data_IF_295501663870
#
_entry.id   IF_295501663870
#
_cell.length_a   1.000
_cell.length_b   1.000
_cell.length_c   1.000
_cell.angle_alpha   90.00
_cell.angle_beta   90.00
_cell.angle_gamma   90.00
#
_symmetry.space_group_name_H-M   'P 1'
#
loop_
_entity.id
_entity.type
_entity.pdbx_description
1 polymer ?
#
# COMPACT_ATOMS: atom_id res chain seq x y z
N UNK A 1 -3.06 -46.63 4.87
CA UNK A 1 -2.93 -46.33 5.86
C UNK A 1 -4.66 -45.21 5.57
N UNK A 2 -4.99 -45.17 6.38
CA UNK A 2 -6.65 -44.38 6.20
C UNK A 2 -7.10 -43.08 7.03
N UNK A 3 -7.34 -41.99 6.53
CA UNK A 3 -7.50 -40.68 7.06
C UNK A 3 -9.06 -41.08 8.12
N UNK A 4 -9.10 -40.66 9.48
CA UNK A 4 -10.21 -40.38 10.21
C UNK A 4 -10.13 -39.21 10.44
N UNK A 5 -11.66 -38.69 10.63
CA UNK A 5 -12.15 -37.26 11.02
C UNK A 5 -11.69 -36.31 9.78
N UNK A 6 -12.11 -36.54 9.09
CA UNK A 6 -12.35 -35.96 7.57
C UNK A 6 -13.60 -34.78 7.19
N UNK A 7 -12.89 -33.67 6.98
CA UNK A 7 -13.83 -32.64 6.49
C UNK A 7 -13.45 -31.64 5.44
N UNK A 8 -14.08 -31.19 4.84
CA UNK A 8 -13.80 -30.78 3.08
C UNK A 8 -13.55 -29.19 3.61
N UNK A 9 -12.65 -28.73 2.31
CA UNK A 9 -11.77 -27.46 2.61
C UNK A 9 -12.35 -27.20 1.03
N UNK A 10 -12.45 -25.82 1.13
CA UNK A 10 -12.19 -25.17 -0.14
C UNK A 10 -10.75 -24.47 -0.60
N UNK A 11 -9.69 -24.73 -1.77
CA UNK A 11 -9.19 -24.79 -1.93
C UNK A 11 -8.06 -23.01 -1.68
N UNK A 12 -9.06 -22.19 -1.73
CA UNK A 12 -9.43 -20.75 -1.47
C UNK A 12 -9.27 -20.40 0.07
N UNK A 13 -8.90 -21.72 0.91
CA UNK A 13 -9.38 -21.32 2.50
C UNK A 13 -7.49 -21.44 3.11
N UNK A 14 -7.57 -22.37 2.25
CA UNK A 14 -5.82 -22.91 2.38
C UNK A 14 -4.48 -22.06 2.80
N UNK A 15 -4.62 -21.11 1.86
CA UNK A 15 -3.42 -19.73 2.05
C UNK A 15 -4.18 -18.56 2.84
N UNK A 16 -5.40 -18.78 3.28
CA UNK A 16 -5.95 -17.64 4.30
C UNK A 16 -5.87 -17.94 5.60
N UNK A 17 -6.07 -19.58 5.54
CA UNK A 17 -6.29 -20.02 7.04
C UNK A 17 -4.59 -20.65 7.58
N UNK A 18 -3.73 -21.17 6.38
CA UNK A 18 -2.41 -21.86 6.54
C UNK A 18 -1.31 -21.12 5.92
N UNK A 19 -1.30 -19.70 6.05
CA UNK A 19 -0.25 -18.76 5.37
C UNK A 19 1.12 -19.16 5.17
N UNK A 20 1.50 -19.47 6.98
CA UNK A 20 3.28 -19.81 6.92
C UNK A 20 3.11 -21.29 5.99
N UNK A 21 2.43 -22.16 5.51
CA UNK A 21 2.68 -23.23 4.65
C UNK A 21 2.71 -22.97 3.30
N UNK A 22 2.17 -21.90 3.24
CA UNK A 22 1.91 -21.67 1.29
C UNK A 22 3.40 -20.50 0.98
N UNK A 23 3.61 -20.68 -0.13
CA UNK A 23 4.93 -20.32 -0.98
C UNK A 23 4.17 -18.97 -1.93
N UNK A 24 3.71 -17.97 -1.54
CA UNK A 24 3.17 -16.95 -2.00
C UNK A 24 4.22 -16.46 -2.98
N UNK A 25 3.82 -16.20 -4.74
CA UNK A 25 4.20 -15.79 -5.84
C UNK A 25 4.03 -14.27 -5.79
N UNK A 26 4.76 -13.23 -6.63
CA UNK A 26 4.13 -12.14 -6.87
C UNK A 26 2.96 -11.86 -7.15
N UNK A 27 2.91 -10.55 -7.08
CA UNK A 27 1.57 -9.66 -6.79
C UNK A 27 1.18 -10.03 -8.48
N UNK A 28 -0.50 -10.06 -8.39
CA UNK A 28 -1.25 -10.27 -9.99
C UNK A 28 -1.17 -8.80 -10.43
N UNK A 29 -0.76 -8.52 -11.60
CA UNK A 29 -1.67 -7.27 -12.97
C UNK A 29 -2.94 -7.25 -12.45
N UNK A 30 -3.43 -8.38 -12.88
CA UNK A 30 -5.15 -8.22 -12.85
C UNK A 30 -5.58 -9.10 -11.59
N UNK A 31 -6.28 -8.84 -10.67
CA UNK A 31 -6.73 -7.28 -10.26
C UNK A 31 -5.70 -6.74 -10.01
N UNK A 32 -5.36 -5.47 -9.84
CA UNK A 32 -3.90 -4.33 -9.79
C UNK A 32 -4.31 -4.52 -8.02
N UNK A 33 -3.37 -4.44 -7.20
CA UNK A 33 -3.19 -3.92 -5.79
C UNK A 33 -4.36 -3.25 -5.56
N UNK A 34 -4.65 -2.56 -4.35
CA UNK A 34 -5.55 -1.55 -3.97
C UNK A 34 -5.46 -1.65 -2.53
N UNK A 35 -6.15 -0.11 -2.11
CA UNK A 35 -5.98 0.06 -0.63
C UNK A 35 -7.30 -0.12 -0.15
N UNK A 36 -7.07 -1.14 0.86
CA UNK A 36 -8.35 -1.30 1.53
C UNK A 36 -8.52 -0.24 3.15
N UNK A 37 -9.61 0.66 2.70
CA UNK A 37 -9.78 1.48 4.27
C UNK A 37 -9.99 0.52 5.43
N UNK A 38 -10.63 -0.69 5.45
CA UNK A 38 -10.79 -1.30 6.47
C UNK A 38 -9.95 -1.83 7.64
N UNK A 39 -8.41 -2.56 6.45
CA UNK A 39 -7.74 -2.52 7.59
C UNK A 39 -6.58 -1.87 7.06
N UNK A 40 -6.57 -0.74 6.82
CA UNK A 40 -5.62 0.54 6.34
C UNK A 40 -4.58 0.03 5.43
N UNK A 41 -4.31 -0.83 4.87
CA UNK A 41 -2.99 -1.64 4.21
C UNK A 41 -3.46 -1.86 2.73
N UNK A 42 -2.28 -2.11 1.97
CA UNK A 42 -2.32 -2.10 1.27
C UNK A 42 -2.66 -3.51 0.31
N UNK A 43 -3.46 -3.55 -0.16
CA UNK A 43 -3.85 -5.58 -0.80
C UNK A 43 -3.80 -5.71 -2.08
N UNK A 44 -3.16 -6.99 -2.50
CA UNK A 44 -3.26 -7.27 -3.61
C UNK A 44 -4.07 -9.20 -3.92
N UNK A 45 -3.90 -9.38 -5.10
CA UNK A 45 -3.90 -10.82 -5.10
C UNK A 45 -2.68 -11.70 -5.60
N UNK A 46 -2.97 -12.88 -4.84
CA UNK A 46 -1.11 -13.40 -4.94
C UNK A 46 -1.74 -15.00 -5.35
N UNK A 47 -1.34 -15.76 -6.32
CA UNK A 47 -1.52 -16.92 -5.92
C UNK A 47 0.05 -17.97 -5.36
N UNK A 48 -0.42 -18.95 -4.70
CA UNK A 48 0.63 -19.78 -3.79
C UNK A 48 0.75 -21.23 -4.07
N UNK A 49 1.93 -21.63 -3.83
CA UNK A 49 2.41 -22.99 -3.42
C UNK A 49 2.10 -23.49 -2.69
N UNK A 50 1.54 -25.02 -2.41
CA UNK A 50 1.54 -25.21 -0.81
C UNK A 50 3.03 -25.96 -0.08
N UNK A 51 3.54 -26.16 0.43
CA UNK A 51 4.45 -26.26 0.98
C UNK A 51 5.09 -28.15 0.96
N UNK A 52 6.14 -28.14 0.63
CA UNK A 52 6.25 -29.71 0.26
C UNK A 52 5.56 -30.54 -1.00
N UNK A 53 4.62 -30.37 -1.11
CA UNK A 53 3.83 -31.09 -1.92
C UNK A 53 3.57 -30.48 -3.65
N UNK A 54 3.58 -29.13 -3.39
CA UNK A 54 4.04 -28.23 -4.54
C UNK A 54 2.58 -28.08 -5.40
N UNK A 55 1.61 -28.30 -4.48
CA UNK A 55 0.11 -27.62 -4.81
C UNK A 55 -0.08 -26.61 -5.38
N UNK A 56 -0.79 -26.23 -6.44
CA UNK A 56 -0.66 -25.12 -6.72
C UNK A 56 -2.17 -24.55 -6.30
N UNK A 57 -2.22 -23.23 -5.75
CA UNK A 57 -3.31 -22.55 -4.65
C UNK A 57 -3.56 -21.09 -5.71
N UNK A 58 -5.05 -21.20 -5.68
CA UNK A 58 -5.54 -19.89 -6.59
C UNK A 58 -5.10 -18.62 -5.81
N UNK A 59 -5.16 -17.95 -6.76
CA UNK A 59 -5.09 -16.50 -6.37
C UNK A 59 -5.79 -15.62 -5.26
N UNK A 60 -5.42 -15.64 -3.78
CA UNK A 60 -6.22 -15.20 -3.03
C UNK A 60 -5.85 -13.65 -2.17
N UNK A 61 -6.77 -12.79 -2.24
CA UNK A 61 -6.82 -11.60 -1.54
C UNK A 61 -5.71 -11.58 -0.24
N UNK A 62 -4.48 -10.90 0.17
CA UNK A 62 -3.45 -10.76 0.99
C UNK A 62 -2.89 -9.39 0.86
N UNK A 63 -1.86 -9.28 1.66
CA UNK A 63 -1.30 -7.88 2.45
C UNK A 63 0.25 -7.68 1.18
N UNK A 64 -0.25 -6.93 0.63
CA UNK A 64 0.90 -6.34 0.15
C UNK A 64 2.46 -7.28 0.19
N UNK A 65 3.73 -7.64 -0.28
CA UNK A 65 4.54 -8.36 0.16
C UNK A 65 5.25 -6.86 1.09
N UNK A 66 6.15 -7.47 2.17
CA UNK A 66 6.96 -6.36 2.34
C UNK A 66 7.97 -6.13 1.53
N UNK A 67 8.10 -4.69 1.52
CA UNK A 67 9.19 -4.47 0.65
C UNK A 67 9.31 -3.17 0.26
N UNK A 68 10.02 -2.37 -0.89
CA UNK A 68 9.78 -1.34 -1.39
C UNK A 68 8.56 -0.74 -1.81
N UNK A 69 8.33 -1.70 -2.71
CA UNK A 69 7.00 -1.90 -3.75
C UNK A 69 5.85 -1.83 -2.74
N UNK A 70 5.63 -1.84 -1.35
CA UNK A 70 4.67 -1.67 -0.59
C UNK A 70 4.79 -0.13 -0.64
N UNK A 71 5.56 0.73 -0.58
CA UNK A 71 5.67 2.03 0.54
C UNK A 71 5.02 2.33 -1.53
N UNK A 72 5.54 2.05 -2.31
CA UNK A 72 5.55 2.73 -3.84
C UNK A 72 3.99 3.03 -3.79
N UNK A 73 3.09 1.31 -3.39
CA UNK A 73 1.43 1.68 -3.69
C UNK A 73 0.80 2.51 -2.89
N UNK A 74 1.48 2.20 -1.39
CA UNK A 74 1.05 3.23 -0.43
C UNK A 74 1.29 4.65 -0.72
N UNK A 75 1.93 5.46 -1.12
CA UNK A 75 2.10 6.63 -1.34
C UNK A 75 1.47 6.67 -2.57
N UNK A 76 1.14 6.02 -3.74
CA UNK A 76 0.35 6.30 -5.03
C UNK A 76 -0.97 6.25 -4.44
N UNK A 77 -1.50 5.77 -3.42
CA UNK A 77 -3.00 5.91 -3.04
C UNK A 77 -3.39 6.94 -1.97
N UNK A 78 -1.96 7.54 -1.52
CA UNK A 78 -2.16 8.34 -0.52
C UNK A 78 -2.24 9.75 -1.08
N UNK A 79 -1.65 10.00 -2.41
CA UNK A 79 -1.38 10.81 -3.33
C UNK A 79 -3.32 11.15 -4.20
N UNK A 80 -3.52 9.63 -4.40
CA UNK A 80 -4.98 9.80 -5.23
C UNK A 80 -5.83 9.95 -4.22
N UNK A 81 -5.85 10.06 -3.22
CA UNK A 81 -6.72 10.34 -1.51
C UNK A 81 -7.71 9.31 -1.80
N UNK A 82 -7.03 7.99 -1.50
CA UNK A 82 -7.80 6.99 -1.49
C UNK A 82 -7.34 6.40 0.63
N UNK A 83 -6.27 6.91 0.95
CA UNK A 83 -5.92 6.72 2.28
C UNK A 83 -6.82 7.62 3.04
N UNK A 84 -6.71 9.01 2.56
CA UNK A 84 -7.10 10.47 3.06
C UNK A 84 -8.05 10.72 1.97
N UNK A 85 -9.19 11.04 2.84
CA UNK A 85 -10.47 11.44 1.80
C UNK A 85 -10.29 12.91 1.51
N UNK A 86 -9.85 13.73 2.22
CA UNK A 86 -9.70 14.90 2.49
C UNK A 86 -8.90 15.66 1.32
N UNK A 87 -7.58 14.60 1.10
CA UNK A 87 -6.77 14.92 -0.37
C UNK A 87 -6.96 14.69 -1.75
N UNK A 88 -8.24 13.92 -1.72
CA UNK A 88 -8.93 13.56 -2.91
C UNK A 88 -9.38 14.67 -3.61
N UNK A 89 -9.32 16.07 -3.01
CA UNK A 89 -10.04 17.46 -3.37
C UNK A 89 -8.56 17.56 -4.60
N UNK A 90 -7.29 17.49 -3.68
CA UNK A 90 -6.00 18.05 -5.23
C UNK A 90 -5.67 16.93 -5.84
N UNK A 91 -6.29 15.62 -5.94
CA UNK A 91 -6.21 14.84 -7.01
C UNK A 91 -5.81 15.31 -8.58
N UNK A 92 -6.66 16.24 -8.51
CA UNK A 92 -6.76 16.95 -10.30
C UNK A 92 -5.89 17.78 -10.44
N UNK A 93 -5.01 18.30 -9.40
CA UNK A 93 -3.90 19.68 -9.48
C UNK A 93 -3.06 19.10 -9.60
N UNK A 94 -2.39 17.63 -9.24
CA UNK A 94 -1.23 17.15 -8.42
C UNK A 94 -0.39 17.39 -9.78
N UNK A 95 1.12 18.03 -9.73
CA UNK A 95 1.83 18.03 -10.66
C UNK A 95 2.36 16.96 -11.77
N UNK A 96 2.21 15.70 -10.87
CA UNK A 96 2.85 14.48 -12.03
C UNK A 96 1.80 13.51 -11.62
N UNK A 97 1.51 12.43 -11.96
CA UNK A 97 0.19 11.20 -12.03
C UNK A 97 1.00 10.60 -10.79
N UNK A 98 -0.26 9.73 -9.88
CA UNK A 98 0.47 9.43 -9.04
C UNK A 98 0.87 7.81 -9.65
N UNK A 99 0.98 7.59 -10.54
CA UNK A 99 1.09 6.41 -11.31
C UNK A 99 2.57 6.04 -11.23
N UNK A 100 3.45 7.28 -11.10
CA UNK A 100 5.04 7.55 -11.59
C UNK A 100 5.50 7.23 -10.06
N UNK A 101 5.01 7.07 -9.03
CA UNK A 101 5.36 6.25 -8.11
C UNK A 101 6.15 4.86 -7.81
N UNK A 102 5.26 4.51 -8.92
CA UNK A 102 5.56 2.95 -9.23
C UNK A 102 6.66 2.85 -10.44
N UNK A 103 6.79 3.88 -10.77
CA UNK A 103 7.75 3.46 -11.97
C UNK A 103 9.56 3.12 -11.30
N UNK A 104 10.57 2.90 -11.66
CA UNK A 104 11.36 2.38 -11.37
C UNK A 104 12.63 3.27 -10.86
N UNK A 105 12.65 2.80 -9.28
CA UNK A 105 13.98 3.47 -8.56
C UNK A 105 15.02 4.29 -9.55
N UNK A 106 15.55 4.01 -10.51
CA UNK A 106 16.81 4.62 -11.03
C UNK A 106 16.35 5.81 -11.75
N UNK A 107 15.01 5.99 -12.33
CA UNK A 107 14.04 6.88 -13.29
C UNK A 107 13.20 7.77 -12.13
N UNK A 108 13.62 7.84 -10.91
CA UNK A 108 12.42 8.39 -10.14
C UNK A 108 13.07 10.23 -10.39
N UNK A 109 11.94 10.91 -10.10
CA UNK A 109 12.14 12.40 -9.90
C UNK A 109 12.03 12.83 -8.53
N UNK A 110 13.21 13.70 -8.14
CA UNK A 110 13.33 13.56 -6.88
C UNK A 110 12.12 14.27 -6.01
N UNK A 111 10.92 14.64 -6.54
CA UNK A 111 9.87 14.34 -6.00
C UNK A 111 9.42 13.10 -5.37
N UNK A 112 9.66 12.08 -6.16
CA UNK A 112 9.22 10.97 -5.66
C UNK A 112 10.11 10.05 -4.82
N UNK A 113 11.30 10.28 -5.41
CA UNK A 113 12.18 9.59 -3.84
C UNK A 113 11.63 10.51 -2.71
N UNK A 114 11.85 11.49 -2.80
CA UNK A 114 12.19 12.36 -1.35
C UNK A 114 10.64 12.02 -0.81
N UNK A 115 9.48 11.64 -1.50
CA UNK A 115 8.54 11.08 -0.96
C UNK A 115 8.62 9.42 -0.69
N UNK A 116 9.09 8.78 -1.12
CA UNK A 116 9.22 7.73 -0.50
C UNK A 116 9.99 7.10 -0.14
N UNK A 117 11.32 7.93 0.60
CA UNK A 117 11.85 8.40 1.28
C UNK A 117 11.43 8.45 2.56
N UNK A 118 10.66 9.66 3.05
CA UNK A 118 9.65 9.71 3.87
C UNK A 118 9.15 8.71 4.83
N UNK A 119 8.33 8.21 3.41
CA UNK A 119 8.03 7.03 4.07
C UNK A 119 8.87 5.47 4.79
N UNK A 120 9.41 5.27 3.78
CA UNK A 120 10.37 4.67 4.57
C UNK A 120 11.11 4.86 5.72
N UNK A 121 11.40 6.25 6.08
CA UNK A 121 12.05 6.39 7.57
C UNK A 121 11.26 6.51 8.76
N UNK A 122 10.10 6.72 8.21
CA UNK A 122 8.74 6.23 9.84
C UNK A 122 8.49 4.79 9.71
N UNK A 123 8.80 3.99 8.63
CA UNK A 123 8.00 2.60 8.20
C UNK A 123 6.53 2.72 7.44
N UNK A 124 6.12 3.99 7.23
CA UNK A 124 5.10 4.56 7.12
C UNK A 124 4.56 4.07 5.37
N UNK A 125 4.11 2.62 5.71
CA UNK A 125 3.71 1.71 5.05
C UNK A 125 1.44 1.38 4.99
N UNK A 126 1.08 1.82 5.57
CA UNK A 126 -0.40 1.84 6.16
C UNK A 126 -0.69 3.14 6.91
N UNK A 127 -2.03 3.21 7.31
CA UNK A 127 -3.06 3.99 7.92
C UNK A 127 -2.63 4.23 8.77
N UNK A 128 -2.29 3.46 9.90
CA UNK A 128 -2.66 3.20 11.43
C UNK A 128 -0.57 3.71 11.32
N UNK A 129 0.14 3.28 10.90
CA UNK A 129 1.49 3.95 11.40
C UNK A 129 1.94 5.37 10.69
N UNK A 130 0.80 5.60 9.62
CA UNK A 130 0.91 7.43 8.85
C UNK A 130 0.38 8.26 10.22
N UNK A 131 -0.78 7.53 11.13
CA UNK A 131 -1.25 8.22 11.85
C UNK A 131 -0.14 8.63 12.96
N UNK A 132 0.21 7.63 13.63
CA UNK A 132 1.13 7.48 14.38
C UNK A 132 2.24 8.35 14.60
N UNK A 133 2.50 8.54 12.74
CA UNK A 133 3.97 9.36 12.70
C UNK A 133 3.25 11.11 12.88
N UNK A 134 2.23 11.15 11.93
CA UNK A 134 1.46 12.45 12.27
C UNK A 134 1.33 12.75 13.55
N UNK A 135 1.15 11.75 14.87
CA UNK A 135 1.07 12.32 16.03
C UNK A 135 2.23 12.67 16.91
N UNK A 136 3.41 11.96 16.29
CA UNK A 136 4.58 11.99 16.60
C UNK A 136 5.31 13.75 15.98
N UNK A 137 4.79 13.57 15.09
CA UNK A 137 5.33 15.23 14.18
C UNK A 137 4.47 15.58 13.23
N UNK A 138 3.06 16.89 14.09
CA UNK A 138 1.99 16.61 12.95
C UNK A 138 2.79 17.51 11.35
N UNK A 139 4.03 18.00 11.73
CA UNK A 139 3.91 18.28 10.24
C UNK A 139 4.73 17.29 8.89
N UNK A 140 4.59 16.00 9.86
CA UNK A 140 5.64 14.82 8.73
C UNK A 140 4.59 14.95 7.24
N UNK A 141 5.49 14.48 5.94
CA UNK A 141 4.99 14.24 5.13
C UNK A 141 3.93 15.72 4.14
N UNK A 142 4.27 16.73 5.04
CA UNK A 142 3.54 17.87 4.56
C UNK A 142 4.68 18.59 3.22
N UNK A 143 6.04 18.63 3.55
CA UNK A 143 6.99 19.28 2.65
C UNK A 143 6.82 18.42 1.15
N UNK A 144 7.04 17.20 2.04
CA UNK A 144 6.78 15.91 0.64
C UNK A 144 5.65 16.20 0.13
N UNK A 145 4.45 16.35 0.44
CA UNK A 145 3.49 16.30 -0.49
C UNK A 145 3.18 17.83 -0.83
N UNK A 146 3.59 18.76 -0.26
CA UNK A 146 3.56 20.00 -0.82
C UNK A 146 4.13 19.64 -2.76
N UNK A 147 5.64 19.18 -2.60
CA UNK A 147 6.25 19.08 -3.72
C UNK A 147 5.41 18.33 -5.14
N UNK A 148 4.42 17.97 -4.31
CA UNK A 148 3.27 17.35 -5.81
C UNK A 148 1.94 17.98 -6.18
N UNK A 149 1.77 19.18 -5.23
CA UNK A 149 0.95 19.94 -5.49
C UNK A 149 1.57 21.82 -5.74
N UNK A 150 0.61 22.15 -6.91
CA UNK A 150 1.08 23.92 -7.17
C UNK A 150 1.37 24.77 -6.03
N UNK A 151 2.14 25.53 -5.79
CA UNK A 151 2.84 26.37 -4.49
C UNK A 151 1.47 27.25 -4.17
N UNK A 152 0.31 27.56 -4.88
CA UNK A 152 -0.56 28.80 -4.64
C UNK A 152 -1.43 27.35 -3.59
N UNK A 153 -1.42 26.13 -3.50
CA UNK A 153 -2.01 25.85 -2.48
C UNK A 153 -1.64 24.88 -1.54
N UNK A 154 -0.15 25.49 -1.37
CA UNK A 154 0.39 25.03 0.21
C UNK A 154 -0.04 25.46 1.21
N UNK A 155 -0.53 26.68 1.34
CA UNK A 155 -1.04 27.61 2.38
C UNK A 155 -1.98 27.11 3.20
N UNK A 156 -2.86 26.46 2.08
CA UNK A 156 -4.17 25.77 2.72
C UNK A 156 -4.12 24.41 2.72
N UNK A 157 -2.76 23.63 2.18
CA UNK A 157 -2.85 22.94 2.78
C UNK A 157 -2.32 22.59 4.06
N UNK A 158 -1.40 23.35 4.30
CA UNK A 158 -0.30 23.24 5.55
C UNK A 158 -1.30 23.32 6.71
N UNK A 159 -2.30 24.39 6.60
CA UNK A 159 -3.09 24.83 7.91
C UNK A 159 -4.18 23.82 8.18
N UNK A 160 -4.68 22.62 7.27
CA UNK A 160 -5.02 21.71 7.32
C UNK A 160 -4.46 20.43 7.62
N UNK A 161 -3.26 20.33 7.72
CA UNK A 161 -2.27 19.76 7.95
C UNK A 161 -2.13 19.27 9.31
N UNK A 162 -2.38 18.24 10.27
CA UNK A 162 -2.06 16.96 9.63
C UNK A 162 -3.97 16.53 8.84
N UNK A 163 -3.79 15.90 7.89
CA UNK A 163 -5.33 15.69 7.36
C UNK A 163 -6.18 14.48 7.88
N UNK A 164 -6.58 14.85 9.21
CA UNK A 164 -6.63 13.44 10.06
C UNK A 164 -8.40 13.81 11.02
N UNK A 165 -8.80 14.74 10.24
CA UNK A 165 -10.27 14.80 10.78
C UNK A 165 -11.79 14.11 10.15
#
# INVERSE_FOLDING_TARGET
MYMKGVSAIEPEWIPLLLPPYCHFEKPLEEPPPFYCPETGYVRCHRPSIFYRVGWPLPAVEVDYPEGLDRFKHFARFLLEGKVVKWLAAYRRCLLSSPVTMLKTWSKLQPRTESFLQALVSENADNWNILQLAWKKNPKYLLAEYCQWVPEVTHEEIAKMWPPVH
#
